data_IF_921282966991
#
_entry.id   IF_921282966991
#
_cell.length_a   1.000
_cell.length_b   1.000
_cell.length_c   1.000
_cell.angle_alpha   90.00
_cell.angle_beta   90.00
_cell.angle_gamma   90.00
#
_symmetry.space_group_name_H-M   'P 1'
#
loop_
_entity.id
_entity.type
_entity.pdbx_description
1 polymer ?
#
# COMPACT_ATOMS: atom_id res chain seq x y z
N UNK A 1 8.83 5.68 -25.05
CA UNK A 1 7.93 6.22 -24.74
C UNK A 1 7.73 5.75 -22.88
N UNK A 2 6.72 6.77 -22.56
CA UNK A 2 6.87 6.51 -20.88
C UNK A 2 5.39 5.84 -20.70
N UNK A 3 5.10 4.37 -20.33
CA UNK A 3 4.64 3.53 -19.74
C UNK A 3 3.62 4.99 -18.59
N UNK A 4 2.44 5.12 -18.90
CA UNK A 4 1.89 5.88 -17.71
C UNK A 4 0.40 5.31 -17.01
N UNK A 5 0.19 4.00 -17.58
CA UNK A 5 -1.46 3.88 -17.40
C UNK A 5 -1.75 3.03 -16.15
N UNK A 6 -1.18 1.92 -16.35
CA UNK A 6 -1.43 0.95 -15.15
C UNK A 6 -0.23 0.45 -14.38
N UNK A 7 -0.01 0.28 -13.59
CA UNK A 7 0.70 -0.82 -12.44
C UNK A 7 0.03 -2.38 -12.85
N UNK A 8 0.80 -3.87 -13.69
CA UNK A 8 0.26 -4.64 -14.05
C UNK A 8 0.31 -5.86 -13.09
N UNK A 9 0.26 -6.61 -13.24
CA UNK A 9 0.25 -8.08 -11.63
C UNK A 9 1.49 -7.50 -11.61
N UNK A 10 2.38 -8.25 -12.72
CA UNK A 10 4.10 -8.54 -13.46
C UNK A 10 4.80 -7.58 -12.61
N UNK A 11 4.28 -5.79 -13.26
CA UNK A 11 5.10 -4.91 -12.29
C UNK A 11 4.87 -4.84 -10.89
N UNK A 12 3.37 -5.46 -9.92
CA UNK A 12 3.07 -5.06 -8.34
C UNK A 12 4.32 -5.99 -8.26
N UNK A 13 4.82 -7.51 -8.73
CA UNK A 13 5.61 -8.44 -8.01
C UNK A 13 7.03 -7.88 -8.15
N UNK A 14 7.54 -7.07 -8.96
CA UNK A 14 8.72 -6.34 -9.43
C UNK A 14 9.11 -5.70 -8.18
N UNK A 15 8.16 -4.48 -8.15
CA UNK A 15 7.57 -3.35 -6.81
C UNK A 15 8.01 -4.42 -5.36
N UNK A 16 7.36 -5.32 -5.32
CA UNK A 16 7.42 -6.15 -4.21
C UNK A 16 8.70 -6.96 -3.80
N UNK A 17 9.26 -7.70 -4.63
CA UNK A 17 10.39 -7.82 -4.99
C UNK A 17 11.53 -6.64 -4.23
N UNK A 18 11.63 -5.80 -5.10
CA UNK A 18 12.26 -4.86 -4.57
C UNK A 18 12.32 -4.39 -3.24
N UNK A 19 11.33 -4.27 -2.57
CA UNK A 19 10.63 -4.20 -0.95
C UNK A 19 11.42 -5.28 -0.25
N UNK A 20 11.07 -6.18 -0.68
CA UNK A 20 11.73 -7.63 -0.08
C UNK A 20 13.44 -7.49 -0.09
N UNK A 21 14.17 -7.11 -1.08
CA UNK A 21 15.05 -6.71 -1.04
C UNK A 21 16.29 -5.94 -0.34
N UNK A 22 15.26 -4.68 0.20
CA UNK A 22 15.24 -3.67 1.32
C UNK A 22 15.59 -4.29 2.58
N UNK A 23 14.60 -5.32 2.75
CA UNK A 23 14.46 -5.88 4.20
C UNK A 23 14.00 -5.06 5.29
N UNK A 24 13.51 -3.87 5.27
CA UNK A 24 12.24 -3.38 5.98
C UNK A 24 10.97 -4.19 6.47
N UNK A 25 10.15 -4.05 7.05
CA UNK A 25 8.79 -4.02 7.10
C UNK A 25 8.19 -2.80 5.98
N UNK A 26 6.97 -3.49 5.81
CA UNK A 26 5.95 -2.63 4.84
C UNK A 26 4.98 -3.83 4.60
N UNK A 27 4.15 -3.01 4.29
CA UNK A 27 2.92 -3.38 3.71
C UNK A 27 2.13 -3.11 2.68
N UNK A 28 1.59 -3.76 2.08
CA UNK A 28 0.72 -3.24 0.85
C UNK A 28 -0.13 -2.93 1.19
N UNK A 29 -1.03 -2.31 0.65
CA UNK A 29 -2.04 -1.41 0.98
C UNK A 29 -2.93 -0.80 -0.59
N UNK A 30 -3.75 0.15 -0.24
CA UNK A 30 -4.98 0.81 -1.39
C UNK A 30 -5.20 -0.18 -2.46
N UNK A 31 -5.79 -0.06 -3.90
CA UNK A 31 -6.29 -0.83 -4.56
C UNK A 31 -5.82 -2.31 -4.70
N UNK A 32 -4.47 -2.51 -5.11
CA UNK A 32 -3.81 -3.54 -4.94
C UNK A 32 -3.58 -4.45 -4.03
N UNK A 33 -3.62 -3.93 -2.85
CA UNK A 33 -4.24 -4.74 -1.81
C UNK A 33 -5.22 -4.76 -1.66
N UNK A 34 -5.88 -4.72 -1.89
CA UNK A 34 -7.37 -5.16 -1.78
C UNK A 34 -7.72 -6.05 -2.68
N UNK A 35 -7.14 -6.20 -4.11
CA UNK A 35 -7.24 -7.18 -4.87
C UNK A 35 -6.14 -8.59 -4.61
N UNK A 36 -5.08 -8.25 -3.91
CA UNK A 36 -4.08 -9.19 -2.97
C UNK A 36 -5.08 -9.92 -1.68
N UNK A 37 -5.77 -9.17 -1.04
CA UNK A 37 -6.82 -10.09 0.27
C UNK A 37 -7.54 -10.78 -0.61
N UNK A 38 -8.19 -10.75 -1.75
CA UNK A 38 -9.30 -11.47 -2.37
C UNK A 38 -8.57 -12.44 -3.15
N UNK A 39 -7.35 -12.18 -3.35
CA UNK A 39 -6.56 -13.44 -4.36
C UNK A 39 -6.37 -13.23 -5.53
N UNK A 40 -7.10 -12.50 -6.10
CA UNK A 40 -6.62 -12.21 -7.62
C UNK A 40 -7.29 -10.55 -7.82
N UNK A 41 -6.97 -10.01 -8.99
CA UNK A 41 -6.64 -8.62 -9.94
C UNK A 41 -8.52 -8.37 -10.16
N UNK A 42 -9.22 -7.88 -9.98
CA UNK A 42 -10.28 -7.32 -10.36
C UNK A 42 -10.20 -5.89 -10.49
N UNK A 43 -9.73 -5.10 -10.95
CA UNK A 43 -9.74 -4.15 -11.78
C UNK A 43 -8.05 -3.64 -12.13
N UNK A 44 -7.94 -2.35 -13.38
CA UNK A 44 -6.90 -2.06 -13.34
C UNK A 44 -6.16 -0.62 -12.16
N UNK A 45 -5.04 -0.79 -12.02
CA UNK A 45 -4.35 0.02 -10.87
C UNK A 45 -3.51 0.87 -11.66
N UNK A 46 -3.69 2.16 -10.83
CA UNK A 46 -2.61 3.51 -11.42
C UNK A 46 -1.15 3.60 -10.56
N UNK A 47 -1.44 2.98 -9.33
CA UNK A 47 -0.05 3.00 -8.69
C UNK A 47 -0.57 1.54 -7.88
N UNK A 48 1.23 1.75 -6.79
CA UNK A 48 1.26 0.70 -6.00
C UNK A 48 1.17 1.61 -4.64
N UNK A 49 1.00 1.54 -3.38
CA UNK A 49 0.79 2.44 -1.92
C UNK A 49 1.37 1.15 -1.10
N UNK A 50 2.96 1.63 -0.38
CA UNK A 50 3.25 0.75 0.33
C UNK A 50 3.14 1.35 1.87
N UNK A 51 2.55 1.13 2.67
CA UNK A 51 3.64 1.15 3.88
C UNK A 51 4.18 0.88 4.81
N UNK A 52 5.02 1.58 5.21
CA UNK A 52 6.72 1.11 5.75
C UNK A 52 7.30 1.77 7.36
N UNK A 53 7.88 1.15 7.32
CA UNK A 53 8.35 1.95 8.74
C UNK A 53 8.96 3.18 8.42
N UNK A 54 8.83 4.50 9.07
CA UNK A 54 9.50 5.34 8.44
C UNK A 54 10.97 6.15 9.25
N UNK A 55 11.45 4.91 10.18
CA UNK A 55 12.93 4.93 9.75
C UNK A 55 13.70 4.89 8.66
N UNK A 56 12.89 4.02 8.12
CA UNK A 56 13.49 3.81 6.24
C UNK A 56 13.32 4.95 5.05
N UNK A 57 13.09 5.91 5.59
CA UNK A 57 12.61 6.82 5.10
C UNK A 57 13.30 7.67 3.46
N UNK A 58 14.62 7.68 3.99
CA UNK A 58 15.65 8.44 3.31
C UNK A 58 16.26 7.37 2.42
N UNK A 59 16.87 6.21 3.41
CA UNK A 59 17.22 4.82 2.83
C UNK A 59 16.22 4.44 1.65
N UNK A 60 15.51 4.32 1.92
CA UNK A 60 13.93 3.76 0.64
C UNK A 60 13.76 4.58 -0.18
N UNK A 61 13.78 5.85 -0.01
CA UNK A 61 14.18 7.13 -1.53
C UNK A 61 15.70 7.01 -1.82
N UNK A 62 16.17 7.03 -1.41
CA UNK A 62 17.61 6.91 -1.99
C UNK A 62 17.94 5.28 -3.35
N UNK A 63 17.05 4.34 -2.58
CA UNK A 63 16.94 3.01 -3.25
C UNK A 63 16.21 3.35 -4.20
N UNK A 64 14.85 3.49 -4.39
CA UNK A 64 13.96 3.71 -5.48
C UNK A 64 14.67 5.01 -6.50
N UNK A 65 15.13 5.54 -6.23
CA UNK A 65 15.62 6.74 -7.09
C UNK A 65 16.71 6.47 -7.92
N UNK A 66 18.01 5.04 -6.98
CA UNK A 66 18.72 4.40 -7.99
C UNK A 66 18.11 3.11 -8.81
N UNK A 67 17.24 2.84 -9.05
CA UNK A 67 16.27 2.08 -9.63
C UNK A 67 15.71 2.73 -10.57
N UNK A 68 15.72 3.44 -11.15
CA UNK A 68 15.17 4.79 -11.83
C UNK A 68 13.83 5.36 -11.45
N UNK A 69 13.40 5.30 -9.91
CA UNK A 69 12.51 6.14 -9.95
C UNK A 69 12.52 7.52 -9.93
N UNK A 70 11.77 8.68 -10.32
CA UNK A 70 11.37 9.60 -9.93
C UNK A 70 10.46 10.32 -9.17
N UNK A 71 10.64 11.73 -8.18
CA UNK A 71 10.10 11.74 -7.01
C UNK A 71 8.73 12.99 -7.77
N UNK A 72 7.72 12.79 -8.08
CA UNK A 72 6.60 13.14 -8.74
C UNK A 72 5.77 13.83 -7.75
N UNK A 73 5.48 13.61 -6.25
CA UNK A 73 4.93 14.20 -5.18
C UNK A 73 5.56 14.06 -3.92
N UNK A 74 6.42 15.16 -3.70
CA UNK A 74 6.80 14.83 -1.69
C UNK A 74 6.10 15.88 -0.47
N UNK A 75 5.33 15.15 0.46
CA UNK A 75 4.53 15.63 1.54
C UNK A 75 4.79 14.76 2.49
N UNK A 76 6.30 15.13 2.24
CA UNK A 76 7.33 14.21 3.80
C UNK A 76 6.53 15.19 5.11
N UNK A 77 6.41 14.23 6.02
CA UNK A 77 5.94 12.91 6.02
C UNK A 77 4.85 12.35 6.21
N UNK A 78 3.84 12.82 5.30
CA UNK A 78 2.68 12.24 5.26
C UNK A 78 2.91 11.44 3.94
N UNK A 79 3.24 11.15 2.92
CA UNK A 79 3.34 10.59 1.98
C UNK A 79 4.20 11.11 0.74
N UNK A 80 4.96 10.32 -0.01
CA UNK A 80 5.86 10.67 -1.43
C UNK A 80 5.40 9.69 -2.31
N UNK A 81 5.09 10.41 -3.53
CA UNK A 81 4.46 9.40 -4.85
C UNK A 81 6.32 9.63 -5.82
N UNK A 82 6.26 8.23 -6.34
CA UNK A 82 7.19 8.35 -7.55
C UNK A 82 6.61 7.44 -8.73
N UNK A 83 7.38 7.98 -9.78
CA UNK A 83 6.87 7.13 -10.85
C UNK A 83 8.50 6.65 -11.46
N UNK A 84 8.12 5.58 -12.23
CA UNK A 84 8.78 4.54 -13.03
C UNK A 84 8.63 4.65 -14.54
N UNK A 85 9.84 4.65 -15.74
CA UNK A 85 8.82 4.56 -16.54
C UNK A 85 8.73 3.51 -17.21
N UNK A 86 8.70 2.22 -16.87
CA UNK A 86 8.53 0.94 -16.85
C UNK A 86 7.21 0.57 -15.85
N UNK A 87 7.44 1.18 -14.70
CA UNK A 87 6.66 0.23 -13.26
C UNK A 87 6.01 1.00 -12.99
N UNK A 88 5.60 2.50 -13.62
CA UNK A 88 4.47 3.58 -13.33
C UNK A 88 5.02 3.77 -11.65
N UNK A 89 3.41 4.37 -11.10
CA UNK A 89 4.04 5.40 -9.74
C UNK A 89 3.59 3.91 -8.73
N UNK A 90 4.65 4.49 -7.24
CA UNK A 90 4.75 3.83 -6.53
C UNK A 90 3.97 4.70 -5.52
N UNK A 91 3.25 5.16 -4.62
CA UNK A 91 3.00 6.10 -3.36
C UNK A 91 3.20 5.36 -2.08
N UNK A 92 4.32 5.90 -1.51
CA UNK A 92 5.08 5.10 -0.62
C UNK A 92 4.32 6.29 1.38
N UNK A 93 4.09 5.80 2.01
CA UNK A 93 3.61 6.34 3.38
C UNK A 93 4.55 5.59 4.61
N UNK A 94 4.93 6.70 5.34
CA UNK A 94 5.48 6.74 6.53
C UNK A 94 4.98 6.17 7.35
N UNK A 95 5.50 5.17 7.95
CA UNK A 95 4.53 4.70 9.43
C UNK A 95 5.73 4.55 10.56
N UNK A 96 4.95 5.11 11.74
CA UNK A 96 5.88 4.87 12.74
C UNK A 96 5.55 3.75 13.82
N UNK A 97 6.29 2.63 13.47
CA UNK A 97 5.24 1.62 14.13
C UNK A 97 5.75 1.28 15.78
N UNK A 98 5.18 0.87 16.46
CA UNK A 98 5.39 0.73 18.01
C UNK A 98 5.80 -0.74 18.14
N UNK A 99 6.14 -0.59 19.55
CA UNK A 99 7.07 -2.41 20.06
C UNK A 99 5.63 -3.28 19.75
N UNK A 100 4.29 -2.96 20.34
CA UNK A 100 3.14 -3.76 20.09
C UNK A 100 2.55 -3.91 19.39
N UNK A 101 3.54 -3.46 18.03
CA UNK A 101 2.80 -4.06 16.88
C UNK A 101 1.50 -2.75 16.11
N UNK A 102 1.05 -1.84 17.15
CA UNK A 102 0.70 -0.19 16.52
C UNK A 102 1.44 0.58 15.67
N UNK A 103 0.53 1.41 15.25
CA UNK A 103 1.40 2.41 14.15
C UNK A 103 0.48 4.00 14.63
N UNK A 104 1.55 4.93 14.17
CA UNK A 104 0.64 6.23 13.49
C UNK A 104 1.45 6.63 12.28
N UNK A 105 0.48 7.58 11.61
CA UNK A 105 0.94 8.20 10.71
C UNK A 105 0.59 9.55 10.67
N UNK A 106 1.39 10.67 10.08
CA UNK A 106 1.11 12.02 10.14
C UNK A 106 0.26 12.14 8.63
N UNK A 107 -1.08 13.00 9.72
CA UNK A 107 -2.10 13.92 8.75
C UNK A 107 -1.38 15.43 8.32
N UNK A 108 -2.05 15.64 7.68
CA UNK A 108 -1.71 16.91 6.78
C UNK A 108 -2.06 18.20 7.52
N UNK A 109 -2.44 18.35 8.69
CA UNK A 109 -2.95 19.37 9.66
C UNK A 109 -1.71 19.21 10.55
N UNK A 110 -0.49 18.64 10.73
CA UNK A 110 -0.15 18.36 12.03
C UNK A 110 -0.09 17.51 12.74
N UNK A 111 -1.05 16.76 12.51
CA UNK A 111 -1.60 15.52 13.65
C UNK A 111 -0.74 13.75 13.76
N UNK A 112 -1.69 13.34 13.92
CA UNK A 112 -1.44 11.90 13.87
C UNK A 112 -3.11 11.16 13.82
N UNK A 113 -2.96 10.16 12.41
CA UNK A 113 -3.64 8.44 12.41
C UNK A 113 -2.70 7.13 13.74
N UNK A 114 -3.84 6.95 13.84
CA UNK A 114 -3.52 5.90 14.70
C UNK A 114 -4.23 4.68 14.31
N UNK A 115 -3.51 3.50 14.02
CA UNK A 115 -3.64 2.60 13.94
C UNK A 115 -3.48 0.85 14.70
N UNK A 116 -4.52 0.23 14.77
CA UNK A 116 -4.58 -0.79 15.88
C UNK A 116 -3.24 -2.16 14.87
N UNK A 117 -2.70 -2.81 15.86
CA UNK A 117 -1.57 -4.10 15.14
C UNK A 117 -2.51 -4.96 14.07
N UNK A 118 -3.91 -5.12 14.54
CA UNK A 118 -4.54 -6.04 13.89
C UNK A 118 -4.93 -5.97 12.20
N UNK A 119 -4.61 -4.85 11.96
CA UNK A 119 -5.08 -3.79 10.73
C UNK A 119 -3.79 -4.05 9.70
N UNK A 120 -2.55 -4.60 10.37
CA UNK A 120 -1.36 -5.21 9.21
C UNK A 120 -0.91 -6.56 9.37
N UNK A 121 -1.31 -6.98 8.21
CA UNK A 121 -1.34 -8.69 8.05
C UNK A 121 -0.54 -9.07 6.77
N UNK A 122 -1.50 -10.18 6.24
CA UNK A 122 -0.42 -10.79 5.12
C UNK A 122 -2.06 -11.40 4.42
N UNK A 123 -1.72 -11.64 3.15
CA UNK A 123 -2.35 -12.67 2.12
C UNK A 123 -1.55 -13.21 1.37
N UNK A 124 -1.75 -14.39 1.07
CA UNK A 124 -1.54 -15.29 -0.54
C UNK A 124 -1.67 -14.74 -1.73
N UNK A 125 -0.90 -14.48 -1.97
CA UNK A 125 -1.42 -14.23 -4.22
C UNK A 125 0.21 -14.43 -4.97
N UNK A 126 -0.62 -15.26 -6.22
CA UNK A 126 0.60 -15.90 -6.81
C UNK A 126 1.40 -16.85 -6.20
N UNK A 127 0.86 -17.88 -5.21
CA UNK A 127 1.61 -18.40 -4.74
C UNK A 127 2.73 -18.10 -3.77
N UNK A 128 2.51 -16.84 -3.16
CA UNK A 128 3.47 -16.10 -2.40
C UNK A 128 2.91 -15.19 -1.15
N UNK A 129 3.35 -15.13 0.21
CA UNK A 129 2.81 -14.53 1.01
C UNK A 129 3.07 -13.16 1.04
N UNK A 130 2.36 -11.81 1.33
CA UNK A 130 2.88 -10.89 0.65
C UNK A 130 1.94 -10.08 1.95
N UNK A 131 2.86 -9.00 2.50
CA UNK A 131 2.43 -8.13 3.49
C UNK A 131 1.42 -7.31 3.24
N UNK A 132 0.57 -7.17 3.80
CA UNK A 132 -0.76 -6.34 3.25
C UNK A 132 -1.46 -5.59 4.57
N UNK A 133 -2.60 -4.63 4.18
CA UNK A 133 -3.09 -3.94 5.37
C UNK A 133 -4.63 -5.20 5.23
N UNK A 134 -4.77 -5.77 6.55
CA UNK A 134 -5.78 -6.56 6.41
C UNK A 134 -7.60 -5.75 6.16
N UNK A 135 -8.15 -6.71 6.01
CA UNK A 135 -9.40 -6.21 5.48
C UNK A 135 -10.41 -5.36 6.77
N UNK A 136 -10.14 -5.42 7.44
CA UNK A 136 -10.42 -4.38 8.92
C UNK A 136 -10.02 -3.16 8.52
N UNK A 137 -8.29 -2.95 8.45
CA UNK A 137 -7.71 -2.13 8.13
C UNK A 137 -8.11 -1.15 6.49
N UNK A 138 -8.51 -1.64 6.00
CA UNK A 138 -8.72 -1.34 4.92
C UNK A 138 -10.09 -0.72 4.98
N UNK A 139 -11.09 -1.60 5.75
CA UNK A 139 -12.75 -0.77 6.16
C UNK A 139 -12.03 0.74 6.45
N UNK A 140 -11.21 1.10 7.86
CA UNK A 140 -11.43 1.97 8.21
C UNK A 140 -11.07 2.67 7.13
N UNK A 141 -9.79 2.52 6.51
CA UNK A 141 -8.97 3.43 5.40
C UNK A 141 -9.90 3.98 4.58
N UNK A 142 -10.96 3.36 4.16
CA UNK A 142 -12.04 4.21 3.00
C UNK A 142 -12.97 4.37 3.99
N UNK A 143 -12.59 5.76 4.94
CA UNK A 143 -13.79 6.48 5.35
C UNK A 143 -13.13 7.80 5.73
N UNK A 144 -14.27 8.88 5.56
CA UNK A 144 -13.71 9.92 6.16
C UNK A 144 -13.64 10.89 5.07
N UNK A 145 -14.06 10.60 3.20
CA UNK A 145 -13.87 10.85 2.27
C UNK A 145 -14.71 10.78 1.52
N UNK A 146 -15.05 11.76 0.60
CA UNK A 146 -16.22 11.13 -0.78
C UNK A 146 -15.17 10.02 -1.81
N UNK A 147 -16.29 8.81 -1.42
CA UNK A 147 -15.91 8.11 -2.38
C UNK A 147 -15.91 8.34 -4.03
N UNK A 148 -14.93 8.00 -4.51
CA UNK A 148 -14.88 7.49 -6.07
C UNK A 148 -15.27 5.84 -6.45
N UNK A 149 -15.34 5.86 -7.99
CA UNK A 149 -16.26 4.82 -8.43
C UNK A 149 -14.90 3.84 -8.39
N UNK A 150 -13.99 3.77 -8.20
CA UNK A 150 -12.53 2.71 -7.56
C UNK A 150 -12.80 2.47 -6.43
N UNK A 151 -13.16 3.62 -5.29
CA UNK A 151 -13.47 3.22 -4.11
C UNK A 151 -14.60 2.54 -3.49
N UNK A 152 -16.08 2.53 -3.60
CA UNK A 152 -16.89 1.39 -4.13
C UNK A 152 -17.01 0.04 -4.67
N UNK A 153 -16.17 0.22 -5.69
CA UNK A 153 -15.48 -1.35 -5.98
C UNK A 153 -14.78 -1.68 -5.03
N UNK A 154 -13.55 -1.50 -4.19
CA UNK A 154 -12.26 -1.91 -3.59
C UNK A 154 -13.59 -1.95 -2.17
N UNK A 155 -14.48 -1.15 -1.66
CA UNK A 155 -15.74 -1.08 -0.40
C UNK A 155 -16.27 -2.65 -0.90
N UNK A 156 -16.49 -3.24 -2.03
CA UNK A 156 -17.80 -3.88 -2.19
C UNK A 156 -17.00 -5.12 -1.86
N UNK A 157 -15.74 -5.46 -2.20
CA UNK A 157 -14.78 -6.36 -2.06
C UNK A 157 -14.45 -6.75 -0.53
N UNK A 158 -14.53 -5.66 0.14
CA UNK A 158 -13.81 -5.37 1.44
C UNK A 158 -15.01 -6.11 2.41
N UNK A 159 -16.20 -5.79 2.07
CA UNK A 159 -17.15 -6.10 3.01
C UNK A 159 -17.57 -7.07 2.55
N UNK A 160 -17.64 -7.97 1.32
CA UNK A 160 -17.37 -9.40 1.02
C UNK A 160 -16.30 -10.29 1.94
N UNK A 161 -15.05 -10.11 1.98
CA UNK A 161 -14.19 -10.23 2.53
C UNK A 161 -14.27 -10.24 4.75
N UNK A 162 -14.36 -9.35 4.98
CA UNK A 162 -15.35 -9.42 6.08
C UNK A 162 -16.37 -10.04 6.89
N UNK A 163 -17.16 -10.01 5.57
CA UNK A 163 -18.39 -11.21 5.49
C UNK A 163 -18.18 -12.66 5.78
N UNK A 164 -17.26 -13.26 4.81
CA UNK A 164 -16.54 -14.40 5.02
C UNK A 164 -16.23 -14.24 6.53
N UNK A 165 -15.27 -13.86 6.91
CA UNK A 165 -14.48 -14.01 7.84
C UNK A 165 -15.30 -14.13 9.47
N UNK A 166 -16.48 -13.53 9.36
CA UNK A 166 -17.52 -13.60 10.25
C UNK A 166 -18.37 -14.55 10.37
N UNK A 167 -18.41 -15.09 9.08
CA UNK A 167 -19.02 -16.95 9.44
C UNK A 167 -18.51 -18.19 9.33
N UNK A 168 -17.30 -17.73 10.10
CA UNK A 168 -16.60 -18.97 10.96
C UNK A 168 -17.37 -19.17 12.14
#
# INVERSE_FOLDING_TARGET
MIKIETVTKADLLKVLDLMETFGMRYWLDGGWGVDVLLGKQTREHRDVDINFDARYTDALLRTLVSHGYEITTDWRPVRIELCHPELSYVDIHPFVINEDGTAKQADLEGGWYEFEADYFGSAVFEGRTIPCISAKGQKIFHTGYEFREVDKHDIRIIDYLLSAQSSD
#
